data_IF_364688461861
#
_entry.id   IF_364688461861
#
_cell.length_a   1.000
_cell.length_b   1.000
_cell.length_c   1.000
_cell.angle_alpha   90.00
_cell.angle_beta   90.00
_cell.angle_gamma   90.00
#
_symmetry.space_group_name_H-M   'P 1'
#
loop_
_entity.id
_entity.type
_entity.pdbx_description
1 polymer ?
#
# COMPACT_ATOMS: atom_id res chain seq x y z
N UNK A 1 -30.86 -27.59 11.20
CA UNK A 1 -30.26 -27.05 10.15
C UNK A 1 -29.50 -25.87 10.91
N UNK A 2 -28.53 -25.82 11.14
CA UNK A 2 -27.53 -25.00 12.21
C UNK A 2 -27.70 -24.02 11.32
N UNK A 3 -28.23 -22.40 11.89
CA UNK A 3 -27.71 -21.36 11.17
C UNK A 3 -26.46 -21.00 11.50
N UNK A 4 -25.13 -20.83 11.10
CA UNK A 4 -23.79 -20.19 11.32
C UNK A 4 -24.63 -18.92 11.61
N UNK A 5 -23.55 -18.66 13.18
CA UNK A 5 -23.33 -17.11 13.72
C UNK A 5 -22.62 -16.73 12.40
N UNK A 6 -23.54 -15.05 11.83
CA UNK A 6 -22.24 -14.55 11.49
C UNK A 6 -21.46 -13.65 12.39
N UNK A 7 -20.03 -13.15 12.33
CA UNK A 7 -19.04 -12.93 12.63
C UNK A 7 -20.16 -11.38 13.40
N UNK A 8 -20.15 -10.75 14.60
CA UNK A 8 -20.41 -9.87 14.42
C UNK A 8 -19.37 -8.53 14.36
N UNK A 9 -17.97 -9.30 14.17
CA UNK A 9 -17.23 -8.10 13.75
C UNK A 9 -17.16 -7.59 12.82
N UNK A 10 -17.13 -6.18 12.47
CA UNK A 10 -16.59 -5.44 10.81
C UNK A 10 -15.27 -6.02 10.45
N UNK A 11 -14.97 -5.93 9.32
CA UNK A 11 -13.63 -6.74 8.58
C UNK A 11 -12.36 -6.25 9.05
N UNK A 12 -12.35 -4.65 9.56
CA UNK A 12 -11.23 -4.20 10.18
C UNK A 12 -10.98 -4.50 11.80
N UNK A 13 -11.94 -5.05 12.38
CA UNK A 13 -12.09 -4.82 13.86
C UNK A 13 -10.92 -6.48 14.05
N UNK A 14 -11.18 -7.64 13.23
CA UNK A 14 -10.53 -8.88 12.83
C UNK A 14 -9.53 -8.99 11.91
N UNK A 15 -9.18 -8.26 10.95
CA UNK A 15 -8.47 -8.16 9.84
C UNK A 15 -6.68 -7.99 10.15
N UNK A 16 -5.94 -8.66 9.28
CA UNK A 16 -4.42 -8.09 9.46
C UNK A 16 -4.23 -6.97 8.51
N UNK A 17 -3.76 -6.18 9.24
CA UNK A 17 -3.44 -4.83 8.39
C UNK A 17 -1.64 -5.29 7.99
N UNK A 18 -1.18 -5.06 6.85
CA UNK A 18 -0.12 -4.72 6.12
C UNK A 18 0.13 -3.28 5.86
N UNK A 19 0.92 -2.76 6.47
CA UNK A 19 1.57 -1.32 6.46
C UNK A 19 2.85 -1.22 5.40
N UNK A 20 3.09 -0.68 4.20
CA UNK A 20 4.17 -0.60 3.00
C UNK A 20 4.76 0.62 3.22
N UNK A 21 5.60 1.15 3.53
CA UNK A 21 6.21 1.95 3.18
C UNK A 21 6.67 2.04 1.22
N UNK A 22 6.35 2.59 0.32
CA UNK A 22 6.24 2.26 -1.17
C UNK A 22 8.19 2.63 -1.48
N UNK A 23 8.39 3.42 -0.92
CA UNK A 23 9.68 4.15 -1.13
C UNK A 23 11.15 3.02 -1.37
N UNK A 24 10.61 2.23 0.17
CA UNK A 24 11.53 0.90 0.57
C UNK A 24 11.32 -0.35 0.56
N UNK A 25 9.87 -0.43 -0.49
CA UNK A 25 9.63 -1.55 -0.21
C UNK A 25 9.82 -2.52 -1.72
N UNK A 26 9.57 -2.22 -2.65
CA UNK A 26 10.15 -2.91 -4.33
C UNK A 26 10.38 -1.83 -4.87
N UNK A 27 11.74 -1.63 -5.52
CA UNK A 27 11.82 -0.96 -6.74
C UNK A 27 11.92 -1.90 -8.20
N UNK A 28 10.84 -1.43 -9.07
CA UNK A 28 10.39 -2.19 -10.22
C UNK A 28 11.61 -1.39 -11.45
N UNK A 29 12.14 -0.69 -11.37
CA UNK A 29 12.56 0.35 -12.51
C UNK A 29 13.94 0.27 -12.52
N UNK A 30 15.10 0.22 -11.51
CA UNK A 30 16.28 0.41 -11.64
C UNK A 30 16.49 1.63 -10.80
N UNK A 31 15.53 2.67 -10.22
CA UNK A 31 15.67 4.18 -10.04
C UNK A 31 16.36 3.82 -8.91
N UNK A 32 16.57 2.82 -7.77
CA UNK A 32 16.69 3.05 -6.38
C UNK A 32 15.57 3.25 -5.63
N UNK A 33 14.40 4.05 -5.98
CA UNK A 33 13.36 3.74 -5.08
C UNK A 33 12.02 2.88 -5.46
N UNK A 34 11.95 2.44 -4.41
CA UNK A 34 10.43 1.81 -4.54
C UNK A 34 9.52 2.16 -5.13
N UNK A 35 8.29 1.49 -5.99
CA UNK A 35 6.90 2.04 -6.45
C UNK A 35 6.12 1.51 -6.65
N UNK A 36 5.14 1.87 -6.82
CA UNK A 36 3.66 0.87 -7.07
C UNK A 36 4.08 0.14 -7.71
N UNK A 37 4.61 -0.36 -8.90
CA UNK A 37 4.29 -1.58 -9.57
C UNK A 37 5.31 -2.38 -8.81
N UNK A 38 5.74 -2.42 -8.12
CA UNK A 38 7.11 -2.84 -7.32
C UNK A 38 5.87 -3.41 -6.24
N UNK A 39 4.87 -2.48 -5.59
CA UNK A 39 4.09 -3.18 -4.72
C UNK A 39 3.08 -4.20 -4.85
N UNK A 40 2.55 -4.23 -6.63
CA UNK A 40 2.25 -4.76 -7.33
C UNK A 40 2.17 -6.08 -7.86
N UNK A 41 3.54 -6.39 -8.13
CA UNK A 41 4.20 -7.80 -8.06
C UNK A 41 4.44 -8.61 -6.68
N UNK A 42 4.61 -7.94 -5.42
CA UNK A 42 4.51 -8.70 -4.28
C UNK A 42 3.09 -8.83 -3.58
N UNK A 43 1.60 -8.77 -4.52
CA UNK A 43 0.71 -8.98 -3.92
C UNK A 43 -0.07 -10.25 -3.18
N UNK A 44 0.50 -11.44 -4.06
CA UNK A 44 0.08 -12.24 -4.55
C UNK A 44 1.13 -13.27 -3.01
N UNK A 45 2.38 -12.44 -2.87
CA UNK A 45 2.89 -12.81 -1.54
C UNK A 45 2.08 -12.69 -0.31
N UNK A 46 1.88 -11.31 -0.68
CA UNK A 46 1.12 -10.76 0.71
C UNK A 46 -0.60 -11.39 0.76
N UNK A 47 -0.93 -12.05 0.08
CA UNK A 47 -2.32 -12.59 -0.08
C UNK A 47 -1.80 -13.59 0.72
N UNK A 48 -0.51 -14.76 0.27
CA UNK A 48 -0.08 -15.92 0.95
C UNK A 48 0.42 -15.54 2.09
N UNK A 49 0.89 -14.83 2.62
CA UNK A 49 1.06 -14.54 4.03
C UNK A 49 -0.51 -14.16 4.87
N UNK A 50 -1.55 -14.00 4.54
CA UNK A 50 -2.67 -13.98 5.06
C UNK A 50 -3.71 -12.50 5.32
N UNK A 51 -2.51 -11.83 4.94
CA UNK A 51 -2.90 -9.91 5.06
C UNK A 51 -4.75 -9.69 4.47
N UNK A 52 -4.99 -9.13 5.03
CA UNK A 52 -7.01 -9.10 4.50
C UNK A 52 -6.64 -7.21 3.94
N UNK A 53 -6.05 -6.63 4.25
CA UNK A 53 -5.61 -5.45 4.02
C UNK A 53 -4.54 -4.57 3.61
N UNK A 54 -4.41 -3.72 3.06
CA UNK A 54 -2.88 -3.09 2.64
C UNK A 54 -3.20 -1.47 2.95
N UNK A 55 -2.03 -1.14 4.48
CA UNK A 55 -1.97 0.47 4.24
C UNK A 55 -0.52 1.19 3.89
N UNK A 56 -0.77 1.79 3.07
CA UNK A 56 -0.28 2.33 2.43
C UNK A 56 0.56 3.99 3.39
N UNK A 57 1.70 4.12 3.64
CA UNK A 57 2.54 5.42 3.44
C UNK A 57 2.12 6.59 2.33
N UNK A 58 2.46 7.41 2.55
CA UNK A 58 1.75 8.69 1.45
C UNK A 58 2.44 8.40 0.05
N UNK A 59 1.62 8.61 -0.98
CA UNK A 59 1.90 8.71 -2.49
C UNK A 59 1.92 9.50 -3.27
N UNK A 60 1.57 10.51 -2.81
CA UNK A 60 0.82 11.75 -3.35
C UNK A 60 2.29 12.68 -3.71
N UNK A 61 2.20 13.67 -4.47
CA UNK A 61 3.05 14.65 -4.64
C UNK A 61 3.40 15.50 -3.12
N UNK A 62 4.62 15.24 -3.37
CA UNK A 62 5.43 16.14 -2.25
C UNK A 62 6.86 16.54 -2.48
N UNK A 63 7.24 18.00 -1.39
CA UNK A 63 8.71 18.70 -1.65
C UNK A 63 9.89 17.39 -0.79
N UNK A 64 9.07 16.44 -0.07
CA UNK A 64 9.56 15.73 0.44
C UNK A 64 10.69 15.92 1.73
N UNK A 65 10.22 17.34 2.69
CA UNK A 65 10.65 17.44 3.61
C UNK A 65 10.42 16.65 4.64
N UNK A 66 8.95 15.99 4.85
CA UNK A 66 8.45 14.76 5.79
C UNK A 66 8.40 13.79 5.39
N UNK A 67 9.16 13.19 4.34
CA UNK A 67 8.97 11.95 3.13
C UNK A 67 7.54 11.79 3.05
N UNK A 68 6.69 12.26 2.42
CA UNK A 68 5.98 12.28 1.76
C UNK A 68 4.37 12.91 2.88
N UNK A 69 4.73 12.87 4.10
CA UNK A 69 3.75 13.66 4.62
C UNK A 69 3.31 14.92 5.07
N UNK A 70 4.43 15.48 3.76
CA UNK A 70 4.11 17.15 3.70
C UNK A 70 3.29 17.33 2.14
N UNK A 71 2.18 16.77 1.60
CA UNK A 71 1.52 16.82 0.41
C UNK A 71 1.17 17.68 -0.05
N UNK A 72 1.41 18.41 -1.29
CA UNK A 72 1.65 19.25 -2.01
C UNK A 72 0.18 19.28 -2.53
N UNK A 73 0.10 18.14 -3.50
CA UNK A 73 -1.76 17.60 -4.13
C UNK A 73 -2.19 16.45 -3.74
N UNK A 74 -3.52 16.44 -3.27
CA UNK A 74 -3.91 15.14 -2.59
C UNK A 74 -4.57 14.30 -4.20
N UNK A 75 -4.67 14.99 -5.08
CA UNK A 75 -5.62 14.38 -5.83
C UNK A 75 -4.95 13.49 -7.07
N UNK A 76 -3.19 13.65 -7.36
CA UNK A 76 -2.64 12.99 -7.79
C UNK A 76 -1.26 12.35 -6.87
N UNK A 77 -0.70 11.24 -8.17
CA UNK A 77 0.04 10.49 -7.55
C UNK A 77 1.82 10.98 -8.18
N UNK A 78 2.60 10.79 -6.84
CA UNK A 78 3.71 11.30 -6.97
C UNK A 78 4.56 10.93 -8.11
N UNK A 79 4.62 11.12 -9.65
CA UNK A 79 5.44 10.45 -10.28
C UNK A 79 6.66 10.19 -10.29
N UNK A 80 7.58 10.09 -8.92
CA UNK A 80 8.49 9.09 -8.43
C UNK A 80 8.09 7.64 -8.34
N UNK A 81 6.52 7.68 -8.19
CA UNK A 81 6.26 6.30 -7.24
C UNK A 81 5.58 6.00 -8.53
N UNK A 82 5.07 6.45 -9.30
CA UNK A 82 3.75 5.93 -10.76
C UNK A 82 5.00 6.22 -12.12
N UNK A 83 5.12 5.34 -12.92
CA UNK A 83 5.62 5.22 -14.21
C UNK A 83 4.52 4.50 -15.08
N UNK A 84 4.29 5.58 -16.20
CA UNK A 84 2.95 5.46 -16.94
C UNK A 84 4.37 4.48 -17.74
N UNK A 85 4.11 3.45 -18.16
CA UNK A 85 4.97 2.56 -19.41
C UNK A 85 4.48 2.94 -20.67
#
# INVERSE_FOLDING_TARGET
RLKAMSSSYLWWQTGTIYQIYPRSFQDSNGDGIGDLTGVLERLDELAALGVDAIWLSPIYPSPMADFGYDIADYCNIDPSLWHSG
#
